data_IF_122877657968
#
_entry.id   IF_122877657968
#
_cell.length_a   1.000
_cell.length_b   1.000
_cell.length_c   1.000
_cell.angle_alpha   90.00
_cell.angle_beta   90.00
_cell.angle_gamma   90.00
#
_symmetry.space_group_name_H-M   'P 1'
#
loop_
_entity.id
_entity.type
_entity.pdbx_description
1 polymer ?
#
# COMPACT_ATOMS: atom_id res chain seq x y z
N UNK A 1 -9.63 -1.97 -13.38
CA UNK A 1 -9.30 -1.79 -14.83
C UNK A 1 -8.66 -3.61 -14.78
N UNK A 2 -8.26 -3.98 -15.79
CA UNK A 2 -7.80 -5.15 -16.08
C UNK A 2 -6.26 -4.94 -16.02
N UNK A 3 -5.60 -4.86 -14.97
CA UNK A 3 -4.22 -5.53 -14.47
C UNK A 3 -3.40 -6.44 -15.29
N UNK A 4 -2.73 -6.49 -15.61
CA UNK A 4 -1.63 -7.43 -16.06
C UNK A 4 -1.71 -8.33 -15.13
N UNK A 5 -1.84 -8.25 -14.19
CA UNK A 5 -1.57 -9.78 -13.33
C UNK A 5 -2.95 -9.81 -12.54
N UNK A 6 -3.61 -10.96 -12.13
CA UNK A 6 -4.67 -10.82 -10.86
C UNK A 6 -4.49 -10.29 -9.62
N UNK A 7 -5.51 -9.29 -9.54
CA UNK A 7 -5.54 -9.00 -7.78
C UNK A 7 -5.76 -9.72 -7.27
N UNK A 8 -4.99 -9.45 -5.67
CA UNK A 8 -5.36 -10.47 -4.38
C UNK A 8 -6.49 -9.49 -3.62
N UNK A 9 -7.74 -10.54 -3.71
CA UNK A 9 -8.83 -9.66 -3.39
C UNK A 9 -8.25 -9.45 -1.71
N UNK A 10 -8.89 -8.42 -1.00
CA UNK A 10 -8.22 -8.16 0.54
C UNK A 10 -8.90 -8.37 1.80
N UNK A 11 -9.07 -9.73 1.70
CA UNK A 11 -10.27 -10.55 2.54
C UNK A 11 -9.50 -10.27 4.14
N UNK A 12 -10.46 -9.93 4.50
CA UNK A 12 -10.04 -9.30 6.15
C UNK A 12 -10.06 -7.83 6.25
N UNK A 13 -10.19 -6.94 4.84
CA UNK A 13 -10.44 -5.55 5.07
C UNK A 13 -11.93 -4.83 4.82
N UNK A 14 -11.88 -4.07 5.86
CA UNK A 14 -13.28 -3.12 5.48
C UNK A 14 -12.51 -1.73 4.58
N UNK A 15 -13.73 -2.14 3.69
CA UNK A 15 -13.69 -1.09 2.29
C UNK A 15 -14.41 0.18 2.66
N UNK A 16 -13.62 1.09 2.39
CA UNK A 16 -14.06 2.61 2.58
C UNK A 16 -14.32 3.10 1.15
N UNK A 17 -14.90 3.67 0.14
CA UNK A 17 -14.77 4.02 -1.24
C UNK A 17 -14.94 5.23 -1.12
N UNK A 18 -13.77 6.00 -1.92
CA UNK A 18 -13.51 7.15 -1.72
C UNK A 18 -14.38 7.73 -2.57
N UNK A 19 -15.18 9.22 -2.28
CA UNK A 19 -15.92 9.85 -3.62
C UNK A 19 -14.49 10.60 -4.29
N UNK A 20 -13.80 9.94 -4.96
CA UNK A 20 -12.72 11.54 -5.53
C UNK A 20 -13.19 11.23 -6.67
N UNK A 21 -13.40 12.28 -7.80
CA UNK A 21 -14.19 12.72 -8.65
C UNK A 21 -13.21 12.10 -9.71
N UNK A 22 -14.01 10.52 -10.36
CA UNK A 22 -14.27 9.78 -11.29
C UNK A 22 -13.73 10.65 -12.28
N UNK A 23 -12.42 11.02 -13.31
CA UNK A 23 -12.29 10.95 -14.42
C UNK A 23 -13.15 9.50 -15.05
N UNK A 24 -13.65 10.26 -15.84
CA UNK A 24 -14.72 8.72 -16.65
C UNK A 24 -13.98 7.81 -17.17
N UNK A 25 -12.31 7.81 -17.69
CA UNK A 25 -11.65 6.95 -18.38
C UNK A 25 -10.72 6.17 -17.43
N UNK A 26 -10.66 5.94 -16.05
CA UNK A 26 -9.50 4.72 -15.82
C UNK A 26 -9.89 3.56 -15.70
N UNK A 27 -10.47 2.85 -16.45
CA UNK A 27 -10.85 1.83 -16.29
C UNK A 27 -9.75 0.90 -17.04
N UNK A 28 -8.39 1.37 -17.72
CA UNK A 28 -7.26 1.06 -18.09
C UNK A 28 -6.28 1.14 -16.66
N UNK A 29 -6.39 1.92 -15.56
CA UNK A 29 -5.71 2.30 -15.04
C UNK A 29 -4.99 1.17 -14.03
N UNK A 30 -3.76 0.83 -13.51
CA UNK A 30 -3.67 -0.68 -12.57
C UNK A 30 -3.63 -0.62 -11.21
N UNK A 31 -4.38 -1.22 -10.43
CA UNK A 31 -4.85 -0.92 -9.14
C UNK A 31 -3.62 -1.60 -8.16
N UNK A 32 -3.39 -0.81 -7.56
CA UNK A 32 -2.22 -1.17 -6.01
C UNK A 32 -2.82 -0.48 -4.73
N UNK A 33 -1.75 -0.96 -3.94
CA UNK A 33 -1.38 -0.56 -2.54
C UNK A 33 -0.86 0.30 -2.04
N UNK A 34 -1.27 1.48 -1.18
CA UNK A 34 -0.03 2.00 -0.51
C UNK A 34 -0.40 2.20 0.92
N UNK A 35 0.27 1.79 2.10
CA UNK A 35 0.66 1.26 3.26
C UNK A 35 1.12 2.87 3.75
N UNK A 36 0.28 3.14 4.75
CA UNK A 36 0.78 4.65 5.55
C UNK A 36 0.41 4.28 6.30
N UNK A 37 0.77 5.55 7.74
CA UNK A 37 0.49 5.71 8.98
C UNK A 37 -1.09 6.56 8.98
N UNK A 38 -1.84 6.27 10.13
CA UNK A 38 -3.34 7.00 10.35
C UNK A 38 -3.26 8.19 10.17
N UNK A 39 -2.01 8.77 10.82
CA UNK A 39 -1.87 10.32 10.55
C UNK A 39 -1.95 10.88 9.53
N UNK A 40 -1.18 10.19 8.72
CA UNK A 40 -1.15 10.96 7.12
C UNK A 40 -2.53 10.86 6.26
N UNK A 41 -3.42 9.92 6.28
CA UNK A 41 -4.32 9.60 5.90
C UNK A 41 -5.26 10.98 5.58
N UNK A 42 -5.64 11.87 6.55
CA UNK A 42 -6.63 12.97 6.56
C UNK A 42 -5.81 14.03 5.48
N UNK A 43 -4.18 14.11 5.31
CA UNK A 43 -3.61 14.99 4.54
C UNK A 43 -4.02 14.43 3.31
N UNK A 44 -3.31 13.17 3.02
CA UNK A 44 -3.86 12.49 1.72
C UNK A 44 -5.00 13.50 1.09
N UNK A 45 -6.57 12.52 1.90
CA UNK A 45 -7.56 12.75 1.46
C UNK A 45 -8.07 14.50 1.16
N UNK A 46 -7.61 15.23 1.56
CA UNK A 46 -7.46 16.59 1.80
C UNK A 46 -7.18 17.60 0.84
N UNK A 47 -6.05 16.97 0.10
CA UNK A 47 -5.31 17.05 -1.35
C UNK A 47 -5.58 16.18 -2.46
N UNK A 48 -6.35 14.89 -2.09
CA UNK A 48 -6.88 13.82 -3.14
C UNK A 48 -6.32 13.57 -3.71
N UNK A 49 -4.77 13.42 -2.99
CA UNK A 49 -3.20 12.75 -3.93
C UNK A 49 -2.47 12.12 -2.81
N UNK A 50 -1.84 11.23 -3.39
CA UNK A 50 -0.65 10.22 -2.21
C UNK A 50 0.40 11.72 -2.05
N UNK A 51 0.74 11.35 -0.61
CA UNK A 51 2.26 12.45 -0.47
C UNK A 51 3.14 11.41 -0.17
N UNK A 52 4.26 11.83 -0.19
CA UNK A 52 5.57 11.60 -0.20
C UNK A 52 6.18 11.69 1.32
N UNK A 53 7.16 10.50 2.02
CA UNK A 53 7.73 10.92 3.23
C UNK A 53 8.19 12.80 3.58
N UNK A 54 9.00 12.97 2.51
CA UNK A 54 9.31 14.27 2.81
C UNK A 54 8.14 15.44 2.70
N UNK A 55 7.30 15.15 2.20
CA UNK A 55 5.88 16.15 1.82
C UNK A 55 5.34 15.89 3.50
N UNK A 56 5.53 14.27 4.29
CA UNK A 56 4.31 14.60 5.10
C UNK A 56 5.43 14.79 6.39
N UNK A 57 6.72 14.96 6.00
CA UNK A 57 7.60 15.68 7.04
C UNK A 57 8.28 14.25 7.94
N UNK A 58 8.00 13.13 7.26
CA UNK A 58 8.42 11.77 7.88
C UNK A 58 9.93 10.78 7.47
N UNK A 59 10.33 10.89 8.66
CA UNK A 59 11.82 10.22 8.33
C UNK A 59 10.85 8.90 7.66
N UNK A 60 11.38 8.18 6.29
CA UNK A 60 11.04 7.14 6.03
C UNK A 60 11.95 5.97 6.87
N UNK A 61 11.48 5.17 7.41
CA UNK A 61 12.35 3.77 8.00
C UNK A 61 13.12 3.45 7.04
N UNK A 62 12.70 3.16 5.83
CA UNK A 62 13.32 3.13 4.73
C UNK A 62 14.59 3.44 4.10
N UNK A 63 14.56 4.62 4.76
CA UNK A 63 15.69 5.09 4.29
C UNK A 63 17.62 5.20 4.73
N UNK A 64 17.13 3.99 5.93
CA UNK A 64 18.33 3.67 6.85
C UNK A 64 18.85 2.27 5.55
N UNK A 65 18.71 2.02 4.22
CA UNK A 65 18.96 1.25 3.60
C UNK A 65 19.81 1.48 2.12
N UNK A 66 19.65 2.55 1.64
CA UNK A 66 20.31 2.84 0.59
C UNK A 66 21.44 4.26 0.63
N UNK A 67 22.32 4.21 -0.46
CA UNK A 67 23.42 4.99 0.28
C UNK A 67 23.47 6.36 0.41
N UNK A 68 24.06 6.81 1.31
CA UNK A 68 24.39 8.32 1.41
C UNK A 68 24.12 9.60 -0.02
N UNK A 69 24.33 9.33 -0.92
CA UNK A 69 24.21 10.00 -2.51
C UNK A 69 22.49 9.92 -3.06
N UNK A 70 21.69 9.14 -2.25
CA UNK A 70 20.70 9.49 -2.93
C UNK A 70 19.92 10.68 -2.55
N UNK A 71 19.69 11.52 -2.92
CA UNK A 71 19.14 12.74 -2.16
C UNK A 71 17.50 12.70 -2.83
N UNK A 72 17.18 12.05 -2.96
CA UNK A 72 16.07 11.23 -3.58
C UNK A 72 15.11 10.47 -2.52
N UNK A 73 15.50 10.25 -1.40
CA UNK A 73 14.65 9.27 -0.48
C UNK A 73 12.94 10.25 -0.04
N UNK A 74 12.93 11.58 -0.13
CA UNK A 74 11.58 11.95 0.45
C UNK A 74 10.59 12.27 -0.63
N UNK A 75 10.93 12.02 -2.10
CA UNK A 75 10.21 12.19 -3.15
C UNK A 75 9.51 10.98 -3.55
N UNK A 76 9.55 10.37 -3.48
CA UNK A 76 9.00 9.02 -4.20
C UNK A 76 7.93 8.20 -3.31
N UNK A 77 6.71 7.68 -4.02
CA UNK A 77 5.55 7.10 -3.75
C UNK A 77 6.17 5.45 -4.13
N UNK A 78 5.75 4.69 -3.14
CA UNK A 78 5.57 3.23 -3.25
C UNK A 78 3.96 2.76 -2.87
N UNK A 79 4.17 1.96 -3.94
CA UNK A 79 3.20 1.33 -3.41
C UNK A 79 2.99 -0.88 -4.36
N UNK A 80 2.00 -1.32 -3.67
CA UNK A 80 2.67 -2.88 -4.45
C UNK A 80 1.05 -3.51 -5.19
N UNK A 81 1.02 -4.17 -5.74
CA UNK A 81 -0.19 -4.64 -6.50
C UNK A 81 -0.74 -5.80 -5.27
N UNK A 82 0.30 -6.55 -4.40
CA UNK A 82 -0.22 -7.42 -3.57
C UNK A 82 -0.67 -6.68 -2.03
N UNK A 83 -1.59 -6.37 -1.47
CA UNK A 83 -2.01 -5.78 -0.10
C UNK A 83 -1.27 -6.34 0.92
N UNK A 84 -0.87 -7.53 0.95
CA UNK A 84 -0.10 -7.93 2.30
C UNK A 84 1.54 -7.58 2.16
N UNK A 85 1.77 -7.30 1.20
CA UNK A 85 3.17 -6.41 1.06
C UNK A 85 2.71 -4.71 1.76
N UNK A 86 2.29 -4.57 1.17
CA UNK A 86 1.68 -2.96 0.99
C UNK A 86 1.45 -2.83 2.69
N UNK A 87 0.99 -3.84 3.31
CA UNK A 87 0.81 -4.22 5.03
C UNK A 87 1.89 -4.42 5.47
N UNK A 88 3.14 -4.62 5.23
CA UNK A 88 3.62 -4.87 6.28
C UNK A 88 3.78 -3.79 7.29
N UNK A 89 4.63 -4.06 8.54
CA UNK A 89 4.92 -3.27 9.48
C UNK A 89 5.73 -2.08 8.66
N UNK A 90 6.44 -1.89 8.19
CA UNK A 90 7.66 -0.67 7.41
C UNK A 90 6.42 0.01 7.01
N UNK A 91 5.52 -0.57 6.51
CA UNK A 91 4.77 0.72 5.28
C UNK A 91 3.48 0.95 5.99
N UNK A 92 2.45 0.44 6.64
CA UNK A 92 1.55 0.69 7.17
C UNK A 92 1.96 -0.45 8.58
N UNK A 93 2.63 0.07 9.48
CA UNK A 93 2.08 0.13 10.93
C UNK A 93 1.11 -0.52 11.92
N UNK A 94 1.06 -1.11 12.87
CA UNK A 94 -0.30 -1.71 13.18
C UNK A 94 -0.69 0.07 14.34
N UNK A 95 -1.78 0.59 14.31
CA UNK A 95 -2.21 1.09 15.75
C UNK A 95 -2.98 0.67 16.49
N UNK A 96 -2.72 1.00 17.75
CA UNK A 96 -3.87 0.69 18.80
C UNK A 96 -5.42 1.89 19.01
N UNK A 97 -6.31 0.97 18.49
CA UNK A 97 -8.02 1.97 18.76
C UNK A 97 -8.48 1.63 19.64
N UNK A 98 -8.73 2.27 20.98
CA UNK A 98 -9.55 2.05 21.65
C UNK A 98 -10.99 2.46 21.61
N UNK A 99 -11.65 1.41 21.35
CA UNK A 99 -13.02 1.78 21.43
C UNK A 99 -14.06 2.70 22.68
N UNK A 100 -14.41 3.99 22.49
CA UNK A 100 -14.63 4.13 23.44
C UNK A 100 -16.10 3.99 24.07
N UNK A 101 -16.97 3.48 22.89
CA UNK A 101 -18.40 2.45 23.30
C UNK A 101 -18.34 1.30 23.98
N UNK A 102 -17.34 0.39 23.81
CA UNK A 102 -17.17 -1.14 24.31
C UNK A 102 -16.08 -0.99 25.41
N UNK A 103 -15.28 -0.18 25.72
CA UNK A 103 -13.86 -0.22 26.07
C UNK A 103 -12.86 -1.03 25.70
N UNK A 104 -12.61 -1.55 24.59
CA UNK A 104 -11.91 -2.49 23.41
C UNK A 104 -10.91 -1.63 23.14
N UNK A 105 -9.59 -2.33 23.18
CA UNK A 105 -8.78 -1.78 22.41
C UNK A 105 -8.39 -2.62 20.92
N UNK A 106 -8.62 -2.45 20.06
CA UNK A 106 -7.87 -3.11 18.81
C UNK A 106 -6.83 -2.96 18.46
N UNK A 107 -6.17 -3.52 17.15
CA UNK A 107 -4.87 -3.28 16.52
C UNK A 107 -5.29 -3.00 15.04
N UNK A 108 -4.88 -1.61 14.47
CA UNK A 108 -5.34 -1.56 13.28
C UNK A 108 -4.61 -1.07 12.38
N UNK A 109 -4.75 -1.73 10.86
CA UNK A 109 -3.84 -1.19 9.84
C UNK A 109 -4.81 -0.43 8.65
N UNK A 110 -4.02 0.30 8.10
CA UNK A 110 -4.85 1.34 7.36
C UNK A 110 -3.51 0.84 5.90
N UNK A 111 -4.62 0.55 4.86
CA UNK A 111 -3.74 1.02 3.78
C UNK A 111 -4.84 1.78 2.75
N UNK A 112 -3.77 2.36 1.27
CA UNK A 112 -5.06 3.38 0.94
C UNK A 112 -4.89 2.45 -0.79
N UNK A 113 -6.18 1.91 -1.21
CA UNK A 113 -6.62 1.80 -2.73
C UNK A 113 -6.13 2.74 -3.63
N UNK A 114 -5.41 1.78 -4.47
CA UNK A 114 -5.06 3.67 -5.50
C UNK A 114 -5.19 2.65 -6.87
N UNK A 115 -5.68 3.61 -8.12
CA UNK A 115 -5.42 3.49 -9.61
C UNK A 115 -4.37 3.86 -9.55
N UNK A 116 -3.06 3.79 -10.93
CA UNK A 116 -1.75 4.03 -11.13
C UNK A 116 -2.02 4.12 -12.20
N UNK A 117 -1.30 5.00 -13.04
CA UNK A 117 -1.34 5.44 -14.72
C UNK A 117 -0.04 4.07 -15.06
N UNK A 118 -0.39 3.37 -16.43
CA UNK A 118 0.38 2.56 -16.91
C UNK A 118 1.33 3.39 -17.46
N UNK A 119 2.71 3.16 -16.87
CA UNK A 119 4.17 3.64 -17.27
C UNK A 119 4.48 4.71 -16.80
N UNK A 120 3.81 5.53 -15.48
CA UNK A 120 4.28 6.31 -14.63
C UNK A 120 5.15 5.75 -13.39
N UNK A 121 5.06 4.31 -13.40
CA UNK A 121 5.65 3.84 -12.33
C UNK A 121 7.06 2.62 -13.19
N UNK A 122 8.05 2.73 -12.02
CA UNK A 122 9.27 1.27 -12.19
C UNK A 122 8.50 -0.15 -11.22
N UNK A 123 8.60 -1.32 -11.47
CA UNK A 123 8.24 -2.53 -10.78
C UNK A 123 10.14 -3.04 -10.99
N UNK A 124 10.05 -3.26 -9.11
CA UNK A 124 11.37 -4.10 -8.72
C UNK A 124 11.04 -4.72 -7.76
N UNK A 125 11.98 -5.83 -7.14
CA UNK A 125 11.96 -6.23 -6.62
C UNK A 125 11.72 -5.90 -4.68
N UNK A 126 11.17 -6.68 -3.74
CA UNK A 126 10.91 -5.81 -2.94
C UNK A 126 12.00 -5.75 -1.87
N UNK A 127 11.73 -3.89 -1.40
CA UNK A 127 12.62 -3.22 -0.66
C UNK A 127 13.31 -3.32 0.58
N UNK A 128 12.03 -4.85 0.96
CA UNK A 128 12.29 -4.93 2.60
C UNK A 128 12.46 -6.78 2.48
N UNK A 129 12.95 -7.16 3.68
CA UNK A 129 12.59 -8.67 3.38
C UNK A 129 10.91 -8.86 3.87
N UNK A 130 10.57 -9.59 3.03
CA UNK A 130 9.18 -9.68 2.91
C UNK A 130 9.33 -11.09 2.26
N UNK A 131 8.32 -12.53 2.87
CA UNK A 131 7.82 -13.65 2.56
C UNK A 131 6.55 -13.45 2.13
N UNK A 132 5.68 -14.20 1.29
CA UNK A 132 4.47 -14.21 1.01
C UNK A 132 4.10 -15.38 2.13
N UNK A 133 2.97 -14.93 3.06
CA UNK A 133 2.11 -15.99 4.13
C UNK A 133 1.96 -17.60 3.63
N UNK A 134 1.75 -17.52 2.16
CA UNK A 134 1.75 -19.48 1.60
C UNK A 134 3.19 -20.02 1.36
N UNK A 135 4.49 -19.44 2.20
CA UNK A 135 5.52 -19.96 2.08
C UNK A 135 5.61 -21.03 3.45
N UNK A 136 4.22 -20.63 4.74
CA UNK A 136 4.96 -20.88 5.78
C UNK A 136 3.86 -22.47 6.08
N UNK A 137 3.07 -22.60 5.31
CA UNK A 137 1.93 -23.51 5.58
C UNK A 137 2.23 -24.36 4.22
N UNK A 138 2.70 -25.95 4.71
CA UNK A 138 2.53 -26.93 4.01
C UNK A 138 2.17 -27.47 2.26
N UNK A 139 3.14 -28.54 2.04
CA UNK A 139 2.99 -29.28 0.84
C UNK A 139 1.62 -29.25 -0.34
N UNK A 140 1.02 -28.10 -0.27
CA UNK A 140 0.17 -28.21 -1.32
C UNK A 140 0.41 -27.15 -2.38
N UNK A 141 0.21 -27.58 -3.28
CA UNK A 141 0.73 -27.10 -5.14
C UNK A 141 -0.70 -27.22 -5.60
N UNK A 142 -1.48 -25.74 -4.75
CA UNK A 142 -2.25 -24.76 -5.83
C UNK A 142 -1.49 -23.81 -6.47
N UNK A 143 -1.49 -23.71 -7.53
CA UNK A 143 -0.75 -22.74 -8.52
C UNK A 143 -1.70 -21.37 -8.15
N UNK A 144 -1.16 -20.59 -7.08
CA UNK A 144 -0.73 -19.11 -7.55
C UNK A 144 -0.12 -18.80 -8.44
N UNK A 145 0.07 -18.53 -9.68
CA UNK A 145 1.38 -17.95 -10.92
C UNK A 145 2.10 -17.07 -10.15
N UNK A 146 2.69 -17.03 -9.03
CA UNK A 146 3.91 -15.85 -7.68
C UNK A 146 5.05 -16.68 -8.67
N UNK A 147 5.10 -16.50 -9.97
CA UNK A 147 6.79 -16.73 -10.48
C UNK A 147 7.33 -16.02 -10.31
N UNK A 148 8.10 -15.24 -9.42
CA UNK A 148 8.98 -14.45 -9.13
C UNK A 148 8.22 -12.90 -8.12
N UNK A 149 8.88 -12.71 -6.89
CA UNK A 149 8.82 -11.89 -6.12
C UNK A 149 9.70 -10.38 -6.57
N UNK A 150 10.26 -10.83 -7.96
CA UNK A 150 10.96 -9.04 -8.98
C UNK A 150 9.90 -8.30 -8.73
N UNK A 151 8.35 -8.61 -8.68
CA UNK A 151 7.81 -7.64 -9.56
C UNK A 151 6.49 -6.67 -8.28
N UNK A 152 6.88 -7.05 -7.11
CA UNK A 152 5.70 -7.20 -6.00
C UNK A 152 6.10 -5.10 -5.20
N UNK A 153 7.28 -4.62 -5.91
CA UNK A 153 7.51 -3.18 -5.13
C UNK A 153 7.32 -2.23 -6.54
N UNK A 154 6.13 -1.00 -6.56
CA UNK A 154 6.08 -0.32 -7.51
C UNK A 154 6.57 0.95 -7.30
N UNK A 155 7.23 1.75 -7.75
CA UNK A 155 7.72 3.15 -7.06
C UNK A 155 7.58 4.49 -8.63
N UNK A 156 6.76 5.56 -7.75
CA UNK A 156 6.59 7.09 -8.84
C UNK A 156 7.53 7.75 -8.11
N UNK A 157 8.19 8.75 -8.99
CA UNK A 157 8.33 10.24 -8.38
C UNK A 157 6.76 11.31 -9.19
N UNK A 158 6.43 10.41 -10.44
CA UNK A 158 5.52 11.43 -11.25
C UNK A 158 4.19 11.88 -10.45
N UNK A 159 4.11 13.10 -10.16
CA UNK A 159 2.80 13.49 -9.28
C UNK A 159 1.33 13.71 -9.83
N UNK A 160 0.13 12.90 -9.87
CA UNK A 160 -0.96 12.84 -10.75
C UNK A 160 -0.92 11.63 -11.32
N UNK A 161 -0.37 10.82 -11.22
CA UNK A 161 -0.45 9.52 -11.86
C UNK A 161 -1.28 8.30 -11.10
N UNK A 162 -1.74 9.09 -10.05
CA UNK A 162 -2.15 8.24 -9.04
C UNK A 162 -3.51 8.94 -8.52
N UNK A 163 -4.77 8.20 -8.62
CA UNK A 163 -5.88 8.48 -8.22
C UNK A 163 -6.24 7.60 -6.84
N UNK A 164 -7.02 8.10 -5.71
CA UNK A 164 -7.38 7.51 -4.58
C UNK A 164 -8.80 6.79 -4.72
N UNK A 165 -9.10 5.72 -4.32
CA UNK A 165 -10.07 4.94 -4.85
C UNK A 165 -10.60 4.76 -3.24
N UNK A 166 -9.97 3.94 -2.81
CA UNK A 166 -10.86 3.46 -1.24
C UNK A 166 -9.51 3.52 0.05
N UNK A 167 -10.13 3.98 1.29
CA UNK A 167 -9.35 3.02 2.52
C UNK A 167 -9.48 2.19 2.94
N UNK A 168 -9.06 1.25 2.71
CA UNK A 168 -8.72 0.22 3.80
C UNK A 168 -8.50 -0.25 5.16
N UNK A 169 -9.10 -0.51 6.04
CA UNK A 169 -8.67 -0.93 7.35
C UNK A 169 -8.99 -2.80 7.61
N UNK A 170 -8.14 -3.19 8.22
CA UNK A 170 -7.81 -4.50 8.43
C UNK A 170 -7.64 -4.44 10.23
N UNK A 171 -8.68 -5.10 10.74
CA UNK A 171 -8.68 -5.01 12.28
C UNK A 171 -7.99 -6.35 12.44
N UNK A 172 -6.85 -6.53 13.23
CA UNK A 172 -6.24 -7.69 13.86
C UNK A 172 -6.78 -8.35 14.86
N UNK A 173 -7.22 -9.80 14.90
CA UNK A 173 -7.96 -10.17 15.81
C UNK A 173 -6.36 -10.14 17.21
N UNK A 174 -6.53 -10.10 18.42
CA UNK A 174 -5.68 -10.24 19.44
C UNK A 174 -5.53 -12.04 19.11
N UNK A 175 -4.40 -12.22 19.22
CA UNK A 175 -3.82 -13.99 19.25
C UNK A 175 -3.85 -14.38 20.90
#
# INVERSE_FOLDING_TARGET
>A
GNPPKQYAQPFGWCRFALGSGVGEHNESWHMAYHGTRPGAIRRMLDKGELLTSGELGISSTLAGRRSKDDDSDGSQLCFSPAIMYASDDHFAPPVTFNDPCSGRSVCVRVVLQVAVEPGSYKVGPPSISWSPPSLQHNNQRSQQPYGKQETIEWVTKERGATQLLALLINIEEEK
#
